data_IF_921769310220
#
_entry.id   IF_921769310220
#
_cell.length_a   1.000
_cell.length_b   1.000
_cell.length_c   1.000
_cell.angle_alpha   90.00
_cell.angle_beta   90.00
_cell.angle_gamma   90.00
#
_symmetry.space_group_name_H-M   'P 1'
#
loop_
_entity.id
_entity.type
_entity.pdbx_description
1 polymer ?
#
# COMPACT_ATOMS: atom_id res chain seq x y z
N UNK A 1 -0.59 21.32 6.55
CA UNK A 1 -0.35 21.52 5.08
C UNK A 1 -1.45 22.16 4.36
N UNK A 2 -1.61 23.21 4.31
CA UNK A 2 -2.94 24.68 3.79
C UNK A 2 -2.64 24.10 2.14
N UNK A 3 -3.95 23.51 2.00
CA UNK A 3 -4.06 23.84 0.55
C UNK A 3 -3.91 21.94 0.18
N UNK A 4 -3.99 20.93 1.13
CA UNK A 4 -3.88 19.62 0.80
C UNK A 4 -5.63 19.31 1.37
N UNK A 5 -6.35 19.95 2.07
CA UNK A 5 -7.11 19.77 2.98
C UNK A 5 -8.45 20.92 2.52
N UNK A 6 -9.10 20.74 2.53
CA UNK A 6 -10.32 21.92 2.37
C UNK A 6 -11.49 21.17 3.89
N UNK A 7 -11.83 22.03 3.95
CA UNK A 7 -13.17 22.00 5.34
C UNK A 7 -14.36 22.10 4.71
N UNK A 8 -15.56 21.23 4.70
CA UNK A 8 -16.47 21.09 4.30
C UNK A 8 -17.52 22.21 4.71
N UNK A 9 -17.26 22.44 6.18
CA UNK A 9 -17.80 23.18 7.31
C UNK A 9 -17.29 24.08 8.02
N UNK A 10 -17.78 24.78 8.76
CA UNK A 10 -16.61 24.81 10.53
C UNK A 10 -16.77 23.76 11.36
N UNK A 11 -15.63 23.63 12.09
CA UNK A 11 -15.10 22.94 12.67
C UNK A 11 -16.07 22.21 13.93
N UNK A 12 -17.06 21.58 13.42
CA UNK A 12 -17.73 21.27 14.75
C UNK A 12 -17.86 19.76 14.56
N UNK A 13 -18.50 19.14 15.69
CA UNK A 13 -18.38 18.12 15.88
C UNK A 13 -18.99 17.12 15.23
N UNK A 14 -18.54 16.15 14.14
CA UNK A 14 -19.38 15.28 12.77
C UNK A 14 -18.54 16.29 11.72
N UNK A 15 -17.98 17.08 11.47
CA UNK A 15 -17.63 17.97 10.49
C UNK A 15 -16.63 17.16 10.16
N UNK A 16 -16.79 16.71 8.61
CA UNK A 16 -15.96 15.94 7.49
C UNK A 16 -14.59 16.44 7.31
N UNK A 17 -13.59 16.40 6.78
CA UNK A 17 -12.49 16.78 6.23
C UNK A 17 -12.64 16.22 4.85
N UNK A 18 -11.98 17.03 3.40
CA UNK A 18 -11.87 16.03 2.30
C UNK A 18 -10.86 16.86 2.04
N UNK A 19 -9.98 16.11 1.05
CA UNK A 19 -8.87 16.01 0.37
C UNK A 19 -9.32 17.35 -0.70
N UNK A 20 -7.83 18.60 -1.30
CA UNK A 20 -8.62 18.67 -2.46
C UNK A 20 -7.89 17.90 -3.48
N UNK A 21 -8.17 18.05 -4.84
CA UNK A 21 -7.46 17.51 -6.17
C UNK A 21 -5.96 17.51 -5.78
N UNK A 22 -5.14 18.76 -5.41
CA UNK A 22 -3.83 18.84 -4.54
C UNK A 22 -3.46 17.39 -3.48
N UNK A 23 -4.44 17.53 -2.91
CA UNK A 23 -3.85 16.64 -1.56
C UNK A 23 -3.96 15.05 -2.19
N UNK A 24 -5.39 14.98 -2.91
CA UNK A 24 -5.49 13.45 -3.36
C UNK A 24 -4.17 12.81 -4.24
N UNK A 25 -3.43 14.27 -5.00
CA UNK A 25 -2.39 13.76 -5.77
C UNK A 25 -1.15 13.22 -5.05
N UNK A 26 -0.86 14.47 -4.10
CA UNK A 26 -0.31 14.27 -3.10
C UNK A 26 0.16 12.78 -1.97
N UNK A 27 -1.14 12.56 -1.42
CA UNK A 27 -1.09 11.18 -0.85
C UNK A 27 -1.30 9.94 -1.89
N UNK A 28 -1.66 10.10 -3.19
CA UNK A 28 -0.96 9.04 -4.46
C UNK A 28 0.46 9.08 -4.53
N UNK A 29 1.27 9.95 -4.93
CA UNK A 29 2.57 9.77 -4.27
C UNK A 29 3.20 9.19 -3.83
N UNK A 30 2.55 9.35 -2.21
CA UNK A 30 3.43 8.81 -1.42
C UNK A 30 2.96 7.68 -1.47
N UNK A 31 1.77 7.06 -1.58
CA UNK A 31 1.16 5.86 -1.06
C UNK A 31 2.15 5.18 -2.38
N UNK A 32 2.36 5.59 -3.57
CA UNK A 32 3.00 4.85 -4.88
C UNK A 32 4.44 5.05 -4.52
N UNK A 33 5.18 5.72 -3.62
CA UNK A 33 6.72 5.72 -2.96
C UNK A 33 6.97 4.41 -2.00
N UNK A 34 5.92 4.81 -1.07
CA UNK A 34 5.63 3.67 -0.18
C UNK A 34 5.73 2.02 -0.31
N UNK A 35 3.87 2.32 -1.29
CA UNK A 35 4.47 0.55 -1.95
C UNK A 35 5.71 -0.38 -3.20
N UNK A 36 6.09 1.00 -3.71
CA UNK A 36 6.98 0.46 -4.50
C UNK A 36 8.38 0.12 -3.96
N UNK A 37 8.60 1.04 -2.98
CA UNK A 37 9.96 0.43 -1.64
C UNK A 37 9.58 -0.45 -1.09
N UNK A 38 8.56 -1.06 -0.60
CA UNK A 38 8.20 -2.06 -0.04
C UNK A 38 8.71 -3.82 -1.42
N UNK A 39 7.65 -3.45 -1.89
CA UNK A 39 8.40 -4.26 -3.54
C UNK A 39 9.62 -4.79 -3.51
N UNK A 40 10.29 -3.46 -3.69
CA UNK A 40 11.83 -3.29 -3.87
C UNK A 40 12.71 -3.90 -2.48
N UNK A 41 12.44 -3.75 -1.14
CA UNK A 41 12.85 -4.44 0.01
C UNK A 41 12.58 -5.63 0.14
N UNK A 42 11.32 -6.28 -0.37
CA UNK A 42 10.94 -7.83 -0.52
C UNK A 42 11.73 -8.49 -1.61
N UNK A 43 12.08 -7.94 -2.64
CA UNK A 43 12.85 -8.08 -3.84
C UNK A 43 14.23 -8.62 -3.79
N UNK A 44 15.01 -7.44 -3.01
CA UNK A 44 16.43 -6.77 -3.04
C UNK A 44 17.22 -6.59 -1.72
N UNK A 45 16.18 -6.73 -0.27
CA UNK A 45 16.89 -6.74 0.49
C UNK A 45 16.97 -7.25 1.56
N UNK A 46 17.00 -8.52 1.63
CA UNK A 46 17.10 -9.58 3.03
C UNK A 46 16.69 -9.45 4.11
N UNK A 47 15.94 -7.99 4.41
CA UNK A 47 15.10 -7.81 5.33
C UNK A 47 14.11 -8.50 5.37
N UNK A 48 13.39 -8.76 6.87
CA UNK A 48 12.21 -9.66 7.09
C UNK A 48 11.33 -9.18 6.52
N UNK A 49 9.98 -9.93 6.44
CA UNK A 49 8.55 -8.86 5.90
C UNK A 49 8.25 -7.85 7.01
N UNK A 50 7.93 -8.47 8.01
CA UNK A 50 7.54 -7.12 9.20
C UNK A 50 8.07 -6.44 9.37
N UNK A 51 9.64 -5.84 8.92
CA UNK A 51 10.60 -4.65 8.86
C UNK A 51 10.09 -4.11 7.66
N UNK A 52 9.58 -4.39 6.76
CA UNK A 52 9.31 -3.51 4.82
C UNK A 52 8.44 -2.27 4.63
N UNK A 53 7.53 -2.71 5.91
CA UNK A 53 6.61 -1.18 6.30
C UNK A 53 7.17 -0.10 6.73
N UNK A 54 7.64 0.04 8.26
CA UNK A 54 8.02 0.37 8.52
C UNK A 54 9.41 1.16 7.89
N UNK A 55 10.18 0.33 7.49
CA UNK A 55 11.57 1.11 6.28
C UNK A 55 10.60 1.77 5.61
N UNK A 56 10.08 1.46 4.08
CA UNK A 56 9.50 1.88 3.27
C UNK A 56 8.54 3.44 4.00
N UNK A 57 8.00 3.29 5.06
CA UNK A 57 7.30 4.25 5.74
C UNK A 57 8.61 5.33 6.28
N UNK A 58 9.77 5.00 6.20
CA UNK A 58 10.56 6.06 6.69
C UNK A 58 11.11 6.74 5.47
N UNK A 59 11.23 6.11 4.01
CA UNK A 59 11.67 6.11 2.76
C UNK A 59 10.78 6.85 1.91
N UNK A 60 9.83 7.06 2.28
CA UNK A 60 8.55 7.42 1.23
C UNK A 60 8.38 9.21 0.77
N UNK A 61 8.85 9.65 1.95
CA UNK A 61 9.27 11.03 2.03
C UNK A 61 10.25 11.68 0.80
N UNK A 62 11.39 10.31 1.18
CA UNK A 62 12.43 10.73 0.68
C UNK A 62 12.73 10.55 -1.10
N UNK A 63 12.28 9.60 -1.46
CA UNK A 63 12.56 8.90 -2.96
C UNK A 63 11.70 10.34 -3.41
N UNK A 64 12.11 10.76 -4.97
CA UNK A 64 12.07 11.71 -5.81
C UNK A 64 11.25 10.49 -6.76
N UNK A 65 10.15 11.61 -7.42
CA UNK A 65 9.42 10.66 -8.43
C UNK A 65 10.29 10.47 -9.92
N UNK A 66 11.48 10.90 -9.79
CA UNK A 66 12.56 9.92 -10.78
C UNK A 66 12.64 8.86 -10.47
N UNK A 67 13.21 8.82 -8.68
CA UNK A 67 13.89 7.60 -8.24
C UNK A 67 12.66 6.36 -8.33
N UNK A 68 11.40 6.84 -7.57
CA UNK A 68 10.43 5.48 -7.98
C UNK A 68 10.19 5.62 -8.93
N UNK A 69 10.07 6.02 -10.12
CA UNK A 69 10.18 5.73 -11.65
C UNK A 69 11.44 4.71 -12.13
N UNK A 70 12.70 4.83 -11.67
CA UNK A 70 13.66 3.87 -11.76
C UNK A 70 13.54 2.71 -10.50
N UNK A 71 12.96 2.68 -9.37
CA UNK A 71 12.90 1.57 -8.63
C UNK A 71 11.80 0.76 -9.49
N UNK A 72 10.57 1.44 -10.25
CA UNK A 72 9.67 0.40 -10.29
C UNK A 72 9.87 -0.25 -11.76
N UNK A 73 10.67 0.16 -12.44
CA UNK A 73 11.16 0.20 -13.90
C UNK A 73 12.60 -1.11 -13.60
N UNK A 74 13.07 -0.69 -12.53
CA UNK A 74 13.52 -1.72 -12.01
C UNK A 74 12.82 -3.39 -11.64
N UNK A 75 12.00 -3.13 -11.17
CA UNK A 75 11.17 -4.49 -10.70
C UNK A 75 10.01 -4.80 -11.77
N UNK A 76 10.27 -3.68 -13.04
CA UNK A 76 9.40 -4.70 -13.93
C UNK A 76 7.67 -4.15 -13.88
N UNK A 77 8.00 -2.91 -12.63
CA UNK A 77 6.70 -2.19 -12.88
C UNK A 77 5.09 -3.07 -12.39
N UNK A 78 5.67 -3.25 -10.98
CA UNK A 78 4.72 -4.00 -10.51
C UNK A 78 3.13 -3.40 -10.24
N UNK A 79 2.19 -4.07 -10.29
CA UNK A 79 1.28 -3.55 -10.08
C UNK A 79 0.27 -3.98 -8.60
N UNK A 80 1.30 -4.47 -7.77
CA UNK A 80 0.85 -4.67 -6.47
C UNK A 80 1.80 -4.78 -5.42
N UNK A 81 2.04 -4.55 -4.68
CA UNK A 81 2.96 -4.62 -3.56
C UNK A 81 3.66 -6.29 -3.22
N UNK A 82 3.81 -6.44 -1.89
CA UNK A 82 4.15 -7.56 -1.24
C UNK A 82 2.97 -8.09 -0.38
N UNK A 83 2.28 -7.31 -0.23
CA UNK A 83 1.25 -7.62 0.49
C UNK A 83 -0.18 -7.70 0.42
N UNK A 84 -0.52 -7.29 -1.61
CA UNK A 84 -1.22 -7.22 -2.33
C UNK A 84 -2.04 -5.83 -2.51
N UNK A 85 -1.27 -4.80 -1.92
CA UNK A 85 -2.10 -3.77 -2.34
C UNK A 85 -1.39 -3.24 -3.43
N UNK A 86 -2.11 -2.15 -4.43
CA UNK A 86 -2.37 -2.05 -5.90
C UNK A 86 -1.64 -0.35 -5.52
N UNK A 87 -0.51 -0.66 -6.41
CA UNK A 87 0.47 0.80 -6.37
C UNK A 87 0.32 1.23 -7.69
N UNK A 88 -0.39 2.57 -7.42
CA UNK A 88 -0.44 3.52 -7.77
C UNK A 88 0.62 3.62 -9.55
N UNK A 89 -0.03 3.84 -10.50
CA UNK A 89 0.33 4.13 -11.72
C UNK A 89 1.56 5.11 -11.83
N UNK A 90 2.21 5.65 -12.82
CA UNK A 90 2.70 6.75 -12.78
C UNK A 90 1.98 7.99 -12.73
N UNK A 91 0.89 7.54 -13.77
CA UNK A 91 -0.26 8.77 -13.71
C UNK A 91 -0.88 8.77 -12.78
N UNK A 92 -0.72 8.26 -11.57
CA UNK A 92 -1.74 8.14 -10.24
C UNK A 92 -3.09 7.50 -10.63
N UNK A 93 -3.39 6.70 -11.24
CA UNK A 93 -4.32 5.62 -11.09
C UNK A 93 -3.76 4.20 -10.60
N UNK A 94 -5.00 3.70 -10.20
CA UNK A 94 -5.46 2.33 -8.97
C UNK A 94 -6.08 1.29 -9.36
N UNK A 95 -5.64 0.11 -9.56
CA UNK A 95 -6.03 -0.84 -10.33
C UNK A 95 -7.43 -0.89 -9.02
N UNK A 96 -8.40 -1.28 -9.42
CA UNK A 96 -9.40 -2.39 -8.27
C UNK A 96 -8.81 -3.46 -7.74
N UNK A 97 -8.96 -3.76 -6.78
CA UNK A 97 -9.14 -5.21 -5.81
C UNK A 97 -9.96 -5.84 -6.09
N UNK A 98 -10.15 -6.83 -6.60
CA UNK A 98 -10.90 -7.91 -6.84
C UNK A 98 -10.53 -9.37 -5.97
N UNK A 99 -11.59 -8.45 -4.80
CA UNK A 99 -11.65 -9.01 -3.30
C UNK A 99 -12.89 -9.63 -3.09
N UNK A 100 -13.35 -10.77 -2.43
CA UNK A 100 -14.78 -12.17 -2.02
C UNK A 100 -14.73 -11.30 -0.70
N UNK A 101 -16.25 -11.35 0.07
CA UNK A 101 -16.22 -10.92 1.42
C UNK A 101 -16.69 -12.30 1.75
N UNK A 102 -16.80 -12.42 3.32
CA UNK A 102 -16.27 -13.83 3.70
C UNK A 102 -18.27 -14.16 3.76
N UNK A 103 -18.76 -15.25 4.22
CA UNK A 103 -17.64 -16.31 5.00
C UNK A 103 -17.41 -17.21 3.20
N UNK A 104 -16.57 -17.56 3.30
CA UNK A 104 -15.78 -18.32 1.91
C UNK A 104 -16.53 -19.77 2.25
N UNK A 105 -16.73 -20.04 1.12
CA UNK A 105 -17.32 -21.40 0.59
C UNK A 105 -16.60 -22.71 0.99
N UNK A 106 -16.86 -23.53 1.84
CA UNK A 106 -16.58 -24.75 1.85
C UNK A 106 -16.23 -25.93 0.48
N UNK A 107 -14.82 -26.71 0.75
CA UNK A 107 -14.74 -27.73 -0.27
C UNK A 107 -14.35 -26.85 -1.60
N UNK A 108 -13.59 -25.69 -2.04
CA UNK A 108 -13.44 -24.30 -2.45
C UNK A 108 -11.36 -23.71 -2.17
N UNK A 109 -11.02 -24.14 -3.50
CA UNK A 109 -9.51 -23.39 -3.12
C UNK A 109 -9.82 -21.73 -3.18
N UNK A 110 -8.83 -21.08 -2.34
CA UNK A 110 -9.05 -19.54 -2.41
C UNK A 110 -7.69 -19.64 -2.46
N UNK A 111 -7.44 -18.01 -3.01
CA UNK A 111 -5.83 -17.35 -2.81
C UNK A 111 -6.07 -16.02 -2.03
N UNK A 112 -4.80 -16.05 -1.35
CA UNK A 112 -4.77 -14.97 -0.70
C UNK A 112 -4.69 -14.09 -1.35
N UNK A 113 -5.06 -12.73 -1.21
CA UNK A 113 -4.66 -11.58 -3.02
C UNK A 113 -4.18 -10.51 -2.01
N UNK A 114 -4.56 -10.66 -0.88
CA UNK A 114 -3.84 -9.34 0.66
C UNK A 114 -3.87 -9.51 1.69
N UNK A 115 -2.62 -8.97 2.27
CA UNK A 115 -2.43 -9.22 3.91
C UNK A 115 -2.34 -7.54 4.50
N UNK A 116 -3.20 -7.90 5.99
CA UNK A 116 -2.91 -6.49 6.13
C UNK A 116 -1.73 -6.51 7.02
N UNK A 117 -1.21 -5.25 6.91
CA UNK A 117 0.13 -5.34 7.11
C UNK A 117 0.43 -3.87 8.23
N UNK A 118 -0.98 -2.87 8.22
CA UNK A 118 -1.29 -1.72 8.98
C UNK A 118 -0.83 -1.95 10.73
N UNK A 119 -1.64 -3.11 10.65
CA UNK A 119 -1.26 -3.76 12.28
C UNK A 119 -0.11 -4.37 12.93
N UNK A 120 1.24 -4.21 12.84
CA UNK A 120 1.83 -4.66 12.94
C UNK A 120 1.97 -6.45 13.66
N UNK A 121 1.12 -6.18 15.03
CA UNK A 121 0.67 -6.92 15.41
C UNK A 121 -0.01 -8.46 14.68
N UNK A 122 -1.14 -8.24 14.18
CA UNK A 122 -1.76 -8.87 13.34
C UNK A 122 -0.93 -9.38 12.01
N UNK A 123 -0.56 -8.45 11.79
CA UNK A 123 0.84 -9.13 11.10
C UNK A 123 1.76 -10.38 10.87
N UNK A 124 2.40 -9.48 11.98
CA UNK A 124 3.29 -10.71 12.92
C UNK A 124 1.91 -12.28 12.75
N UNK A 125 1.16 -12.33 13.66
CA UNK A 125 0.25 -13.61 13.31
C UNK A 125 0.26 -14.24 12.38
N UNK A 126 -0.29 -13.45 11.19
CA UNK A 126 -0.21 -14.11 9.54
C UNK A 126 0.73 -14.70 9.58
N UNK A 127 2.13 -13.90 9.46
CA UNK A 127 3.33 -14.66 8.63
C UNK A 127 3.76 -16.10 9.78
N UNK A 128 3.46 -15.49 11.31
CA UNK A 128 3.79 -16.59 11.78
C UNK A 128 2.80 -18.00 11.46
N UNK A 129 1.99 -17.75 11.21
CA UNK A 129 0.94 -18.69 10.46
C UNK A 129 1.30 -19.52 9.41
N UNK A 130 2.74 -18.74 8.80
CA UNK A 130 3.07 -19.14 7.27
C UNK A 130 2.46 -18.47 6.15
N UNK A 131 1.28 -17.63 6.32
CA UNK A 131 0.30 -17.01 5.04
C UNK A 131 1.48 -15.64 5.01
N UNK A 132 1.19 -15.47 3.21
CA UNK A 132 1.63 -14.61 2.43
C UNK A 132 0.32 -14.26 1.23
N UNK A 133 0.42 -13.36 0.48
CA UNK A 133 0.18 -12.91 -0.52
C UNK A 133 0.48 -14.21 -1.26
N UNK A 134 -0.75 -14.88 -2.50
CA UNK A 134 -0.39 -16.17 -2.97
C UNK A 134 -0.62 -17.31 -2.64
N UNK A 135 -0.82 -17.66 -1.48
CA UNK A 135 -1.22 -18.70 -0.77
C UNK A 135 -2.32 -18.99 -0.80
N UNK A 136 -2.47 -20.25 -1.28
CA UNK A 136 -3.84 -21.33 -1.34
C UNK A 136 -4.23 -22.50 -0.39
#
# INVERSE_FOLDING_TARGET
>A
MIGAVVLTKEITAGAQLELTEKGKRNALKLIRAHRIYEQYLAEHSGYAPTEWHERAHRMEHLISDEEQSRIASLLGNPLFDPHGDPIPTQSLAMMPNDTCELPLKEHTWWRITHVEDDDKKLFKQITDLGLTKDSI
#
